data_IF_090327778566
#
_entry.id   IF_090327778566
#
_cell.length_a   1.000
_cell.length_b   1.000
_cell.length_c   1.000
_cell.angle_alpha   90.00
_cell.angle_beta   90.00
_cell.angle_gamma   90.00
#
_symmetry.space_group_name_H-M   'P 1'
#
loop_
_entity.id
_entity.type
_entity.pdbx_description
1 polymer ?
2 non-polymer ?
3 water ?
#
# COMPACT_ATOMS: atom_id res chain seq x y z
N UNK A 1 -22.64 4.03 2.72
CA UNK A 1 -22.66 2.59 2.31
C UNK A 1 -21.31 2.22 1.69
N UNK A 2 -20.35 1.72 2.51
CA UNK A 2 -18.98 1.43 2.04
C UNK A 2 -18.98 0.47 0.83
N UNK A 3 -18.03 0.64 -0.09
CA UNK A 3 -17.90 -0.24 -1.25
C UNK A 3 -17.23 -1.56 -0.90
N UNK A 4 -17.96 -2.43 -0.17
CA UNK A 4 -17.43 -3.74 0.26
C UNK A 4 -17.15 -4.66 -0.91
N UNK A 5 -18.06 -4.69 -1.88
CA UNK A 5 -17.87 -5.53 -3.06
C UNK A 5 -16.57 -5.17 -3.84
N UNK A 6 -16.35 -3.88 -4.03
CA UNK A 6 -15.13 -3.41 -4.72
C UNK A 6 -13.90 -3.85 -3.91
N UNK A 7 -13.90 -3.58 -2.61
CA UNK A 7 -12.78 -3.96 -1.75
C UNK A 7 -12.45 -5.45 -1.86
N UNK A 8 -13.50 -6.26 -1.92
CA UNK A 8 -13.35 -7.70 -1.95
C UNK A 8 -12.78 -8.16 -3.29
N UNK A 9 -13.26 -7.59 -4.41
CA UNK A 9 -12.67 -7.88 -5.72
C UNK A 9 -11.14 -7.53 -5.76
N UNK A 10 -10.74 -6.38 -5.20
CA UNK A 10 -9.32 -6.01 -5.11
C UNK A 10 -8.53 -7.02 -4.26
N UNK A 11 -9.04 -7.34 -3.07
CA UNK A 11 -8.36 -8.29 -2.18
C UNK A 11 -8.16 -9.66 -2.84
N UNK A 12 -9.18 -10.14 -3.52
CA UNK A 12 -9.17 -11.48 -4.11
C UNK A 12 -8.16 -11.64 -5.25
N UNK A 13 -8.16 -10.71 -6.19
CA UNK A 13 -7.24 -10.79 -7.32
C UNK A 13 -5.89 -10.08 -7.12
N UNK A 14 -5.83 -9.15 -6.18
CA UNK A 14 -4.67 -8.26 -6.17
C UNK A 14 -3.87 -8.15 -4.87
N UNK A 15 -4.08 -9.06 -3.90
CA UNK A 15 -3.25 -9.03 -2.70
C UNK A 15 -2.58 -10.35 -2.42
N UNK A 16 -1.42 -10.27 -1.78
CA UNK A 16 -0.73 -11.46 -1.33
C UNK A 16 -0.24 -11.10 0.03
N UNK A 17 0.22 -12.12 0.77
CA UNK A 17 0.86 -11.90 2.07
C UNK A 17 2.36 -11.79 1.80
N UNK A 18 2.99 -10.73 2.27
CA UNK A 18 4.43 -10.57 2.08
C UNK A 18 5.05 -10.60 3.44
N UNK A 19 6.24 -11.19 3.56
CA UNK A 19 6.89 -11.25 4.83
C UNK A 19 8.36 -10.91 4.63
N UNK A 20 8.84 -9.97 5.43
CA UNK A 20 10.20 -9.51 5.39
C UNK A 20 10.76 -9.79 6.76
N UNK A 21 12.00 -9.38 6.99
CA UNK A 21 12.58 -9.47 8.34
C UNK A 21 11.75 -8.69 9.39
N UNK A 22 10.87 -7.79 8.95
CA UNK A 22 10.08 -6.99 9.89
C UNK A 22 8.72 -7.62 10.23
N UNK A 23 8.35 -8.69 9.55
CA UNK A 23 7.08 -9.33 9.82
C UNK A 23 6.24 -9.39 8.56
N UNK A 24 4.94 -9.65 8.72
CA UNK A 24 4.02 -9.80 7.60
C UNK A 24 3.30 -8.47 7.34
N UNK A 25 2.94 -8.26 6.07
CA UNK A 25 2.27 -7.06 5.59
C UNK A 25 1.34 -7.55 4.53
N UNK A 26 0.18 -6.93 4.44
CA UNK A 26 -0.67 -7.09 3.28
C UNK A 26 0.11 -6.46 2.09
N UNK A 27 0.07 -7.10 0.92
CA UNK A 27 0.77 -6.56 -0.23
C UNK A 27 -0.16 -6.45 -1.40
N UNK A 28 -0.27 -5.23 -1.94
CA UNK A 28 -1.09 -4.98 -3.09
C UNK A 28 -0.25 -5.11 -4.35
N UNK A 29 -0.67 -5.99 -5.25
CA UNK A 29 -0.10 -6.11 -6.59
C UNK A 29 -0.82 -5.15 -7.51
N UNK A 30 -0.06 -4.42 -8.33
CA UNK A 30 -0.61 -3.31 -9.13
C UNK A 30 -0.72 -3.64 -10.62
N UNK A 31 0.33 -4.24 -11.18
CA UNK A 31 0.34 -4.63 -12.58
C UNK A 31 1.55 -5.56 -12.80
N UNK A 32 1.49 -6.41 -13.83
CA UNK A 32 2.62 -7.28 -14.16
C UNK A 32 3.15 -7.94 -12.88
N UNK A 33 4.43 -7.74 -12.55
CA UNK A 33 4.95 -8.31 -11.30
C UNK A 33 5.41 -7.22 -10.35
N UNK A 34 4.67 -6.12 -10.40
CA UNK A 34 4.96 -4.92 -9.61
C UNK A 34 3.93 -4.81 -8.47
N UNK A 35 4.41 -4.64 -7.25
CA UNK A 35 3.54 -4.52 -6.06
C UNK A 35 4.05 -3.39 -5.17
N UNK A 36 3.31 -3.09 -4.11
CA UNK A 36 3.72 -2.08 -3.13
C UNK A 36 3.70 -2.60 -1.70
N UNK A 37 4.49 -1.97 -0.87
CA UNK A 37 4.54 -2.35 0.54
C UNK A 37 5.05 -1.13 1.30
N UNK A 38 4.65 -0.97 2.57
CA UNK A 38 5.15 0.17 3.30
C UNK A 38 6.67 0.14 3.42
N UNK A 39 7.31 1.32 3.39
CA UNK A 39 8.78 1.38 3.39
C UNK A 39 9.40 0.82 4.68
N UNK A 40 8.70 0.99 5.82
CA UNK A 40 9.12 0.34 7.06
C UNK A 40 9.21 -1.21 7.04
N UNK A 41 8.68 -1.87 6.01
CA UNK A 41 8.92 -3.31 5.87
C UNK A 41 10.39 -3.68 5.62
N UNK A 42 11.20 -2.73 5.13
CA UNK A 42 12.64 -2.97 4.86
C UNK A 42 12.85 -4.13 3.90
N UNK A 43 12.30 -4.01 2.70
CA UNK A 43 12.46 -5.02 1.67
C UNK A 43 13.96 -5.18 1.35
N UNK A 44 14.42 -6.44 1.24
CA UNK A 44 15.85 -6.71 0.92
C UNK A 44 15.92 -7.25 -0.50
N UNK A 45 16.75 -8.29 -0.71
CA UNK A 45 16.92 -8.96 -2.03
C UNK A 45 16.00 -10.13 -2.25
N UNK A 46 15.45 -10.64 -1.15
CA UNK A 46 14.40 -11.65 -1.26
C UNK A 46 13.28 -11.36 -0.25
N UNK A 47 12.10 -11.90 -0.53
CA UNK A 47 10.92 -11.70 0.29
C UNK A 47 10.03 -12.94 0.19
N UNK A 48 9.22 -13.23 1.21
CA UNK A 48 8.23 -14.30 1.07
C UNK A 48 6.92 -13.77 0.63
N UNK A 49 6.37 -14.41 -0.39
CA UNK A 49 5.09 -14.06 -0.96
C UNK A 49 4.22 -15.33 -0.80
N UNK A 50 3.17 -15.25 0.02
CA UNK A 50 2.37 -16.45 0.36
C UNK A 50 3.30 -17.61 0.80
N UNK A 51 4.27 -17.28 1.64
CA UNK A 51 5.28 -18.22 2.18
C UNK A 51 6.24 -18.84 1.17
N UNK A 52 6.19 -18.40 -0.10
CA UNK A 52 7.16 -18.80 -1.11
C UNK A 52 8.30 -17.75 -1.19
N UNK A 53 9.53 -18.19 -0.92
CA UNK A 53 10.70 -17.32 -1.08
C UNK A 53 10.79 -16.82 -2.54
N UNK A 54 10.99 -15.51 -2.70
CA UNK A 54 10.81 -14.85 -4.00
C UNK A 54 11.90 -13.79 -4.14
N UNK A 55 12.56 -13.80 -5.30
CA UNK A 55 13.61 -12.81 -5.58
C UNK A 55 12.97 -11.41 -5.77
N UNK A 56 13.50 -10.43 -5.07
CA UNK A 56 13.09 -9.04 -5.32
C UNK A 56 13.98 -8.44 -6.42
N UNK A 57 13.44 -8.23 -7.60
CA UNK A 57 14.23 -7.74 -8.73
C UNK A 57 14.50 -6.22 -8.66
N UNK A 58 13.57 -5.49 -8.06
CA UNK A 58 13.74 -4.03 -7.87
C UNK A 58 12.92 -3.63 -6.67
N UNK A 59 13.44 -2.69 -5.88
CA UNK A 59 12.68 -2.09 -4.78
C UNK A 59 12.95 -0.57 -4.79
N UNK A 60 11.94 0.26 -5.03
CA UNK A 60 12.13 1.71 -5.03
C UNK A 60 11.34 2.33 -3.90
N UNK A 61 12.06 2.84 -2.91
CA UNK A 61 11.51 3.48 -1.74
C UNK A 61 11.23 4.95 -2.12
N UNK A 62 9.96 5.29 -2.35
CA UNK A 62 9.63 6.59 -2.94
C UNK A 62 9.84 7.75 -1.99
N UNK A 63 10.41 8.82 -2.52
CA UNK A 63 10.55 10.07 -1.79
C UNK A 63 10.14 11.20 -2.73
N UNK A 64 9.67 12.32 -2.17
CA UNK A 64 9.25 13.46 -2.99
C UNK A 64 10.46 14.39 -3.29
N UNK A 65 10.21 15.54 -3.96
CA UNK A 65 11.30 16.43 -4.36
C UNK A 65 11.89 17.23 -3.21
N UNK A 66 11.30 17.13 -2.02
CA UNK A 66 11.94 17.68 -0.81
C UNK A 66 12.84 16.62 -0.17
N UNK A 67 12.98 15.48 -0.85
CA UNK A 67 13.78 14.34 -0.34
C UNK A 67 13.19 13.81 0.98
N UNK A 68 11.86 13.74 1.03
CA UNK A 68 11.18 13.26 2.22
C UNK A 68 10.49 11.96 1.89
N UNK A 69 10.61 11.01 2.81
CA UNK A 69 9.87 9.73 2.77
C UNK A 69 8.40 9.87 2.39
N UNK A 70 7.95 9.11 1.37
CA UNK A 70 6.52 8.90 1.03
C UNK A 70 5.94 7.55 1.58
N UNK A 71 6.80 6.69 2.11
CA UNK A 71 6.40 5.42 2.78
C UNK A 71 5.89 4.34 1.83
N UNK A 72 5.89 4.63 0.53
CA UNK A 72 5.61 3.61 -0.49
C UNK A 72 6.93 3.03 -1.04
N UNK A 73 7.03 1.70 -1.03
CA UNK A 73 8.12 1.01 -1.72
C UNK A 73 7.51 0.18 -2.80
N UNK A 74 7.95 0.44 -4.01
CA UNK A 74 7.47 -0.32 -5.16
C UNK A 74 8.44 -1.45 -5.41
N UNK A 75 7.92 -2.68 -5.54
CA UNK A 75 8.79 -3.83 -5.70
C UNK A 75 8.47 -4.58 -6.97
N UNK A 76 9.51 -5.13 -7.60
CA UNK A 76 9.30 -5.95 -8.77
C UNK A 76 9.76 -7.35 -8.40
N UNK A 77 8.92 -8.35 -8.69
CA UNK A 77 9.07 -9.65 -8.05
C UNK A 77 9.40 -10.69 -9.11
N UNK A 78 10.30 -11.61 -8.81
CA UNK A 78 10.51 -12.71 -9.78
C UNK A 78 9.49 -13.82 -9.52
N UNK A 79 8.32 -13.74 -10.15
CA UNK A 79 7.37 -14.79 -10.02
C UNK A 79 6.61 -14.98 -11.31
N UNK A 80 5.93 -16.11 -11.42
CA UNK A 80 5.34 -16.51 -12.68
C UNK A 80 4.04 -15.77 -12.98
N UNK A 81 3.19 -15.68 -11.98
CA UNK A 81 1.90 -15.03 -12.12
C UNK A 81 2.01 -13.48 -12.29
N UNK A 82 1.26 -12.93 -13.25
CA UNK A 82 1.02 -11.49 -13.38
C UNK A 82 -0.16 -11.03 -12.52
N UNK A 83 -0.03 -9.87 -11.89
CA UNK A 83 -1.20 -9.25 -11.25
C UNK A 83 -2.13 -8.66 -12.31
N UNK A 84 -3.44 -8.80 -12.09
CA UNK A 84 -4.43 -8.04 -12.86
C UNK A 84 -4.05 -6.55 -12.80
N UNK A 85 -4.13 -5.87 -13.94
CA UNK A 85 -3.64 -4.50 -13.98
C UNK A 85 -4.71 -3.58 -13.38
N UNK A 86 -4.45 -2.96 -12.23
CA UNK A 86 -5.47 -2.12 -11.58
C UNK A 86 -5.10 -0.63 -11.58
N UNK A 87 -4.14 -0.26 -12.44
CA UNK A 87 -3.72 1.14 -12.52
C UNK A 87 -4.89 2.06 -12.84
N UNK A 88 -5.85 1.61 -13.64
CA UNK A 88 -6.98 2.50 -13.95
C UNK A 88 -7.87 2.82 -12.70
N UNK A 89 -7.66 2.09 -11.61
CA UNK A 89 -8.42 2.37 -10.39
C UNK A 89 -7.65 3.28 -9.47
N UNK A 90 -6.42 3.69 -9.85
CA UNK A 90 -5.65 4.58 -8.96
C UNK A 90 -6.03 6.04 -9.23
N UNK A 91 -6.20 6.86 -8.18
CA UNK A 91 -6.52 8.27 -8.43
C UNK A 91 -5.38 9.04 -9.14
N UNK A 92 -5.77 10.02 -9.92
CA UNK A 92 -4.80 10.84 -10.60
C UNK A 92 -4.12 11.79 -9.64
N UNK A 93 -4.88 12.34 -8.67
CA UNK A 93 -4.44 13.46 -7.84
C UNK A 93 -4.68 13.18 -6.36
N UNK A 94 -4.04 13.96 -5.51
CA UNK A 94 -4.41 14.04 -4.09
C UNK A 94 -5.92 14.35 -3.92
N UNK A 95 -6.55 13.82 -2.87
CA UNK A 95 -8.00 14.06 -2.68
C UNK A 95 -8.43 13.64 -1.28
N UNK A 96 -9.65 14.06 -0.89
CA UNK A 96 -10.33 13.56 0.28
C UNK A 96 -11.39 12.61 -0.23
N UNK A 97 -11.87 11.73 0.65
CA UNK A 97 -12.76 10.65 0.23
C UNK A 97 -13.78 10.34 1.32
N UNK A 98 -14.88 9.76 0.90
CA UNK A 98 -15.95 9.36 1.83
C UNK A 98 -16.03 7.88 2.00
N UNK A 99 -16.32 7.45 3.22
CA UNK A 99 -16.79 6.08 3.48
C UNK A 99 -15.82 5.00 2.92
N UNK A 100 -14.56 5.09 3.32
CA UNK A 100 -13.53 4.19 2.78
C UNK A 100 -13.56 2.85 3.51
N UNK A 101 -13.04 1.82 2.83
CA UNK A 101 -12.77 0.51 3.47
C UNK A 101 -11.25 0.23 3.53
N UNK A 102 -10.79 -0.23 4.68
CA UNK A 102 -9.45 -0.80 4.86
C UNK A 102 -9.55 -2.32 4.89
N UNK A 103 -8.81 -3.00 4.01
CA UNK A 103 -8.81 -4.46 3.93
C UNK A 103 -7.42 -5.06 4.12
N UNK A 104 -7.40 -6.15 4.87
CA UNK A 104 -6.19 -6.80 5.33
C UNK A 104 -6.18 -8.23 4.83
N UNK A 105 -4.97 -8.68 4.47
CA UNK A 105 -4.70 -10.06 3.98
C UNK A 105 -3.33 -10.52 4.50
N UNK A 106 -3.35 -11.12 5.70
CA UNK A 106 -2.15 -11.62 6.34
C UNK A 106 -2.45 -13.06 6.76
N UNK A 107 -1.46 -13.78 7.30
CA UNK A 107 -1.72 -15.11 7.86
C UNK A 107 -2.77 -15.09 8.98
N UNK A 108 -2.63 -14.12 9.90
CA UNK A 108 -3.53 -13.98 11.03
C UNK A 108 -4.95 -13.56 10.58
N UNK A 109 -5.05 -12.68 9.57
CA UNK A 109 -6.34 -12.24 9.00
C UNK A 109 -6.41 -12.37 7.46
N UNK A 110 -6.68 -13.59 6.94
CA UNK A 110 -6.54 -13.77 5.49
C UNK A 110 -7.55 -12.94 4.66
N UNK A 111 -8.57 -12.40 5.30
CA UNK A 111 -9.59 -11.66 4.57
C UNK A 111 -10.45 -10.88 5.57
N UNK A 112 -10.10 -9.63 5.83
CA UNK A 112 -10.86 -8.81 6.79
C UNK A 112 -11.05 -7.37 6.28
N UNK A 113 -12.23 -6.81 6.56
CA UNK A 113 -12.67 -5.51 6.03
C UNK A 113 -13.13 -4.61 7.17
N UNK A 114 -12.61 -3.40 7.18
CA UNK A 114 -12.87 -2.42 8.21
C UNK A 114 -13.27 -1.10 7.54
N UNK A 115 -14.55 -0.71 7.66
CA UNK A 115 -15.01 0.65 7.27
C UNK A 115 -14.38 1.67 8.19
N UNK A 116 -13.59 2.58 7.62
CA UNK A 116 -12.87 3.55 8.43
C UNK A 116 -13.52 4.95 8.35
N UNK A 117 -14.52 5.08 7.50
CA UNK A 117 -15.28 6.33 7.37
C UNK A 117 -14.53 7.29 6.46
N UNK A 118 -14.57 8.57 6.81
CA UNK A 118 -13.99 9.63 6.00
C UNK A 118 -12.47 9.57 5.92
N UNK A 119 -11.94 9.88 4.74
CA UNK A 119 -10.48 9.93 4.57
C UNK A 119 -10.05 11.33 4.12
N UNK A 120 -9.15 11.94 4.88
CA UNK A 120 -8.73 13.27 4.55
C UNK A 120 -7.25 13.30 4.14
N UNK A 121 -6.97 14.13 3.15
CA UNK A 121 -5.61 14.50 2.76
C UNK A 121 -4.95 15.21 3.94
N UNK A 122 -4.07 14.50 4.64
CA UNK A 122 -3.53 14.98 5.90
C UNK A 122 -2.15 15.68 5.79
N UNK A 123 -1.26 15.15 4.94
CA UNK A 123 0.00 15.83 4.61
C UNK A 123 1.12 15.24 5.42
N UNK A 124 1.71 16.06 6.28
CA UNK A 124 2.89 15.66 7.05
C UNK A 124 2.50 14.76 8.21
N UNK A 125 3.35 13.77 8.47
CA UNK A 125 3.24 12.88 9.61
C UNK A 125 4.64 12.47 10.06
N UNK A 126 4.92 12.65 11.34
CA UNK A 126 6.08 12.03 11.95
C UNK A 126 5.77 10.54 12.12
N UNK A 127 6.24 9.71 11.19
CA UNK A 127 5.92 8.27 11.22
C UNK A 127 7.03 7.47 11.92
N UNK A 128 6.81 7.12 13.19
CA UNK A 128 7.80 6.36 13.98
C UNK A 128 9.15 7.04 13.96
N UNK A 129 9.14 8.38 13.97
CA UNK A 129 10.36 9.18 13.94
C UNK A 129 10.88 9.53 12.55
N UNK A 130 10.21 9.07 11.50
CA UNK A 130 10.61 9.41 10.13
C UNK A 130 9.66 10.44 9.56
N UNK A 131 10.18 11.64 9.22
CA UNK A 131 9.30 12.61 8.56
C UNK A 131 8.73 12.06 7.25
N UNK A 132 7.42 12.21 7.09
CA UNK A 132 6.73 11.60 5.97
C UNK A 132 5.72 12.57 5.34
N UNK A 133 5.61 12.54 4.01
CA UNK A 133 4.64 13.39 3.32
C UNK A 133 3.54 12.61 2.63
N UNK A 134 2.51 13.35 2.22
CA UNK A 134 1.45 12.84 1.38
C UNK A 134 0.58 11.76 2.07
N UNK A 135 0.36 11.92 3.36
CA UNK A 135 -0.39 10.97 4.18
C UNK A 135 -1.90 11.21 4.15
N UNK A 136 -2.66 10.12 4.11
CA UNK A 136 -4.10 10.16 4.31
C UNK A 136 -4.46 9.71 5.74
N UNK A 137 -5.51 10.33 6.30
CA UNK A 137 -5.91 10.07 7.70
C UNK A 137 -7.40 9.70 7.79
N UNK A 138 -7.67 8.75 8.66
CA UNK A 138 -9.02 8.32 8.96
C UNK A 138 -9.11 8.16 10.47
N UNK A 139 -10.28 8.49 10.99
CA UNK A 139 -10.53 8.44 12.43
C UNK A 139 -11.02 7.08 12.76
N UNK A 140 -10.08 6.16 12.86
CA UNK A 140 -10.38 4.79 13.21
C UNK A 140 -9.17 4.22 13.94
N UNK A 141 -9.40 3.45 15.02
CA UNK A 141 -8.30 2.92 15.79
C UNK A 141 -7.66 1.65 15.21
N UNK A 142 -6.88 1.86 14.15
CA UNK A 142 -6.15 0.80 13.47
C UNK A 142 -5.03 0.28 14.35
N UNK A 143 -4.60 -0.95 14.09
CA UNK A 143 -3.67 -1.64 14.97
C UNK A 143 -2.48 -2.18 14.21
N UNK A 144 -1.46 -2.57 14.97
CA UNK A 144 -0.38 -3.39 14.46
C UNK A 144 -0.98 -4.62 13.73
N UNK A 145 -0.32 -5.06 12.67
CA UNK A 145 -0.83 -6.17 11.88
C UNK A 145 -1.63 -5.70 10.66
N UNK A 146 -1.98 -4.42 10.59
CA UNK A 146 -2.80 -3.93 9.47
C UNK A 146 -1.97 -3.13 8.44
N UNK A 147 -0.66 -3.02 8.62
CA UNK A 147 0.18 -2.26 7.66
C UNK A 147 0.18 -2.96 6.30
N UNK A 148 0.06 -2.13 5.26
CA UNK A 148 -0.08 -2.63 3.90
C UNK A 148 -1.53 -2.78 3.52
N UNK A 149 -2.41 -2.73 4.53
CA UNK A 149 -3.83 -2.88 4.21
C UNK A 149 -4.24 -1.85 3.17
N UNK A 150 -5.13 -2.27 2.28
CA UNK A 150 -5.55 -1.49 1.15
C UNK A 150 -6.77 -0.61 1.49
N UNK A 151 -6.67 0.69 1.14
CA UNK A 151 -7.77 1.65 1.38
C UNK A 151 -8.43 1.90 0.07
N UNK A 152 -9.71 1.55 0.01
CA UNK A 152 -10.51 1.74 -1.17
C UNK A 152 -11.78 2.56 -0.88
N UNK A 153 -12.30 3.20 -1.94
CA UNK A 153 -13.73 3.53 -2.07
C UNK A 153 -14.20 2.73 -3.29
N UNK A 154 -15.50 2.68 -3.59
CA UNK A 154 -15.89 2.15 -4.90
C UNK A 154 -15.10 2.80 -6.06
N UNK A 155 -14.47 1.93 -6.83
CA UNK A 155 -13.80 2.32 -8.04
C UNK A 155 -12.46 2.93 -7.89
N UNK A 156 -11.98 3.14 -6.66
CA UNK A 156 -10.61 3.65 -6.47
C UNK A 156 -9.80 2.97 -5.39
N UNK A 157 -8.54 2.71 -5.70
CA UNK A 157 -7.57 2.25 -4.72
C UNK A 157 -6.70 3.43 -4.35
N UNK A 158 -6.82 3.90 -3.11
CA UNK A 158 -6.32 5.25 -2.82
C UNK A 158 -5.06 5.27 -1.98
N UNK A 159 -4.76 4.16 -1.31
CA UNK A 159 -3.59 4.13 -0.44
C UNK A 159 -3.39 2.80 0.26
N UNK A 160 -2.28 2.70 1.01
CA UNK A 160 -1.99 1.53 1.84
C UNK A 160 -1.67 2.01 3.23
N UNK A 161 -2.06 1.21 4.22
CA UNK A 161 -2.04 1.60 5.61
C UNK A 161 -0.60 1.54 6.16
N UNK A 162 -0.20 2.55 6.92
CA UNK A 162 1.20 2.60 7.31
C UNK A 162 1.42 2.93 8.76
N UNK A 163 0.37 3.42 9.44
CA UNK A 163 0.57 3.90 10.81
C UNK A 163 -0.72 4.26 11.52
N UNK A 164 -0.60 4.63 12.79
CA UNK A 164 -1.75 4.94 13.64
C UNK A 164 -1.27 5.35 15.02
N UNK A 165 -2.10 6.12 15.73
CA UNK A 165 -1.75 6.66 17.06
C UNK A 165 -2.68 6.12 18.18
N UNK A 166 -3.51 5.15 17.84
CA UNK A 166 -4.44 4.54 18.79
C UNK A 166 -5.83 5.09 18.57
N UNK A 167 -5.94 6.25 17.94
CA UNK A 167 -7.25 6.84 17.66
C UNK A 167 -7.50 7.04 16.17
N UNK A 168 -6.41 7.32 15.44
CA UNK A 168 -6.46 7.56 14.01
C UNK A 168 -5.56 6.57 13.29
N UNK A 169 -5.88 6.30 12.03
CA UNK A 169 -5.04 5.49 11.14
C UNK A 169 -4.53 6.34 9.97
N UNK A 170 -3.39 5.95 9.41
CA UNK A 170 -2.69 6.71 8.39
C UNK A 170 -2.28 5.79 7.23
N UNK A 171 -2.52 6.26 6.00
CA UNK A 171 -2.17 5.52 4.79
C UNK A 171 -1.30 6.41 3.91
N UNK A 172 -0.40 5.79 3.14
CA UNK A 172 0.43 6.55 2.20
C UNK A 172 -0.35 6.54 0.93
N UNK A 173 -0.42 7.67 0.21
CA UNK A 173 -1.23 7.70 -1.00
C UNK A 173 -0.64 6.83 -2.09
N UNK A 174 -1.52 6.35 -2.97
CA UNK A 174 -1.10 5.81 -4.24
C UNK A 174 -1.62 6.78 -5.30
N UNK A 175 -0.75 7.19 -6.22
CA UNK A 175 -1.20 7.99 -7.39
C UNK A 175 -0.93 7.24 -8.68
N UNK A 176 -1.80 7.45 -9.67
CA UNK A 176 -1.66 6.81 -10.98
C UNK A 176 -0.25 7.00 -11.57
N UNK A 177 0.36 8.17 -11.39
CA UNK A 177 1.66 8.44 -12.09
C UNK A 177 2.84 7.69 -11.45
N UNK A 178 2.64 7.05 -10.29
CA UNK A 178 3.72 6.23 -9.70
C UNK A 178 4.05 5.02 -10.58
N UNK A 179 3.11 4.61 -11.41
CA UNK A 179 3.20 3.34 -12.14
C UNK A 179 3.13 3.47 -13.65
N UNK A 180 3.33 4.66 -14.18
CA UNK A 180 3.16 4.82 -15.64
C UNK A 180 4.47 4.35 -16.31
N UNK A 181 4.33 3.56 -17.39
CA UNK A 181 5.46 2.94 -18.14
C UNK A 181 6.38 4.03 -18.70
N UNK A 182 7.53 4.28 -18.06
CA UNK A 182 8.22 5.57 -18.29
C UNK A 182 9.63 5.57 -18.97
N UNK A 183 10.58 6.34 -18.40
CA UNK A 183 11.91 6.59 -19.03
C UNK A 183 13.18 6.15 -18.25
N UNK A 184 14.34 6.66 -18.68
CA UNK A 184 15.65 6.05 -18.35
C UNK A 184 16.52 6.84 -17.37
N UNK A 185 16.68 6.32 -16.15
CA UNK A 185 17.82 6.74 -15.34
C UNK A 185 18.21 5.82 -14.18
N UNK A 186 19.47 6.00 -13.78
CA UNK A 186 20.09 5.31 -12.67
C UNK A 186 19.35 5.65 -11.39
N UNK A 187 18.70 4.65 -10.79
CA UNK A 187 17.94 4.88 -9.55
C UNK A 187 18.53 4.33 -8.25
N UNK A 188 19.62 3.56 -8.32
CA UNK A 188 20.27 3.02 -7.11
C UNK A 188 21.71 3.47 -6.93
N UNK A 189 22.35 3.91 -7.87
X LIG B 1 2.59 -3.33 12.95
X LIG B 1 3.51 -2.87 12.24
X LIG B 1 4.90 -3.00 12.69
X LIG B 1 5.24 -3.49 14.01
X LIG B 1 6.18 -2.55 14.76
X LIG B 1 3.24 -2.17 10.90
X LIG B 1 1.92 -1.39 10.86
X LIG B 1 1.79 -0.37 12.01
X LIG B 1 0.36 0.18 12.13
X LIG B 1 0.15 1.08 13.36
X LIG B 1 0.69 0.52 14.70
X LIG B 1 -0.28 1.02 15.79
X LIG B 1 -1.46 1.32 14.97
X LIG B 1 -1.31 1.32 13.71
X LIG B 1 -2.31 1.52 12.84
X LIG B 1 2.69 0.74 11.71
X LIG B 1 3.77 0.98 12.45
X LIG B 1 4.05 0.31 13.43
X LIG B 1 4.65 2.08 12.10
X LIG B 1 6.01 2.20 12.52
X LIG B 1 6.53 3.45 11.80
X LIG B 1 6.80 0.96 12.08
X LIG B 1 6.05 2.42 14.05
#
# INVERSE_FOLDING_TARGET
>A
GPGFDFAQAIMKKNTVVARTEKGEFTMLGVHDRVAVIPTHASVGETIYINDVETKVLDACALRDLTDTNLEITIVKLDRNQKFRDIRHFLPRYEDDYNDAVLSVHTSKFPNMYIPVGQVTNYGFLNLGGTPTHRILMYNFPTRAGQCGGVVTTTGKVIGIHVGGNGAQGFAAMLLHSYFTDTQKHHHHHH
>B hetero
1 G74 O88 C84 O86 C3 C5 C82 C63 C57 C59 C61 C73 C71 N69 C65 O66 N49 C39 O47 O37 C1 C2 C4 C6
#
